data_IF_000548533977
#
_entry.id   IF_000548533977
#
_cell.length_a   1.000
_cell.length_b   1.000
_cell.length_c   1.000
_cell.angle_alpha   90.00
_cell.angle_beta   90.00
_cell.angle_gamma   90.00
#
_symmetry.space_group_name_H-M   'P 1'
#
loop_
_entity.id
_entity.type
_entity.pdbx_description
1 polymer ?
#
# COMPACT_ATOMS: atom_id res chain seq x y z
N UNK A 1 -19.48 5.65 5.09
CA UNK A 1 -20.32 6.35 4.06
C UNK A 1 -20.25 7.59 3.97
N UNK A 2 -20.23 8.73 5.35
CA UNK A 2 -20.62 10.02 5.48
C UNK A 2 -19.43 10.56 4.43
N UNK A 3 -18.30 10.45 4.27
CA UNK A 3 -17.67 11.45 3.69
C UNK A 3 -18.11 11.34 2.06
N UNK A 4 -18.18 10.01 1.27
CA UNK A 4 -18.34 10.07 0.34
C UNK A 4 -19.93 10.25 -0.58
N UNK A 5 -20.94 10.53 0.45
CA UNK A 5 -22.10 10.82 0.36
C UNK A 5 -22.09 12.34 0.43
N UNK A 6 -21.46 13.26 1.09
CA UNK A 6 -20.84 14.68 1.21
C UNK A 6 -20.77 14.94 -0.34
N UNK A 7 -21.34 16.26 -0.02
CA UNK A 7 -20.88 17.00 -1.34
C UNK A 7 -19.50 17.96 -1.21
N UNK A 8 -18.57 17.49 -0.36
CA UNK A 8 -16.96 17.70 0.23
C UNK A 8 -16.14 16.88 -1.13
N UNK A 9 -15.44 17.60 -2.02
CA UNK A 9 -14.47 16.71 -3.00
C UNK A 9 -13.53 16.28 -2.91
N UNK A 10 -12.86 17.37 -1.97
CA UNK A 10 -11.60 17.31 -1.23
C UNK A 10 -11.49 16.38 -0.39
N UNK A 11 -12.43 15.79 0.67
CA UNK A 11 -12.83 15.07 1.23
C UNK A 11 -12.82 13.56 1.46
N UNK A 12 -13.43 13.29 0.01
CA UNK A 12 -14.10 12.50 -0.57
C UNK A 12 -12.38 11.83 -1.09
N UNK A 13 -11.59 12.64 -1.54
CA UNK A 13 -10.19 12.58 -1.68
C UNK A 13 -9.20 11.78 -1.11
N UNK A 14 -9.36 11.89 0.57
CA UNK A 14 -8.50 12.22 1.57
C UNK A 14 -8.92 10.88 1.91
N UNK A 15 -10.34 10.49 2.10
CA UNK A 15 -11.15 9.35 2.72
C UNK A 15 -10.69 8.32 1.64
N UNK A 16 -10.86 8.22 0.47
CA UNK A 16 -10.23 7.41 -0.56
C UNK A 16 -8.81 7.12 -0.67
N UNK A 17 -7.96 7.62 -0.47
CA UNK A 17 -6.63 7.94 -0.01
C UNK A 17 -6.37 7.11 1.07
N UNK A 18 -7.08 7.09 2.14
CA UNK A 18 -6.88 6.32 3.23
C UNK A 18 -7.11 5.00 3.62
N UNK A 19 -8.52 4.95 2.64
CA UNK A 19 -9.14 3.77 2.48
C UNK A 19 -7.79 2.59 1.70
N UNK A 20 -7.44 3.32 0.50
CA UNK A 20 -6.64 2.30 -0.70
C UNK A 20 -4.96 2.30 0.03
N UNK A 21 -4.45 3.37 0.75
CA UNK A 21 -3.15 3.48 1.17
C UNK A 21 -3.20 3.10 2.52
N UNK A 22 -4.13 2.95 3.39
CA UNK A 22 -4.07 2.60 4.94
C UNK A 22 -4.52 1.30 5.58
N UNK A 23 -6.36 1.32 5.44
CA UNK A 23 -6.89 0.86 5.73
C UNK A 23 -7.22 -0.79 5.27
N UNK A 24 -6.75 -0.78 4.38
CA UNK A 24 -6.16 -2.32 3.92
C UNK A 24 -5.06 -3.08 4.39
N UNK A 25 -4.07 -2.11 4.59
CA UNK A 25 -3.25 -3.09 5.73
C UNK A 25 -3.01 -3.46 6.33
N UNK A 26 -3.79 -3.27 7.49
CA UNK A 26 -4.78 -4.83 8.48
C UNK A 26 -4.53 -6.17 8.25
N UNK A 27 -5.31 -6.07 7.11
CA UNK A 27 -5.20 -7.31 5.99
C UNK A 27 -3.79 -7.33 5.36
N UNK A 28 -3.62 -6.92 4.64
CA UNK A 28 -2.52 -7.25 3.72
C UNK A 28 -1.48 -7.58 4.59
N UNK A 29 -1.09 -7.30 5.97
CA UNK A 29 0.13 -7.88 6.37
C UNK A 29 0.56 -9.16 6.42
N UNK A 30 -0.86 -10.04 7.10
CA UNK A 30 -1.02 -11.37 7.03
C UNK A 30 -0.51 -12.59 5.81
N UNK A 31 -0.92 -12.28 4.64
CA UNK A 31 -0.72 -13.04 3.43
C UNK A 31 0.64 -12.83 3.12
N UNK A 32 1.41 -11.43 3.67
CA UNK A 32 2.76 -11.21 3.19
C UNK A 32 3.79 -11.79 4.14
N UNK A 33 2.87 -11.59 5.84
CA UNK A 33 4.03 -12.98 6.71
C UNK A 33 3.90 -14.03 6.33
N UNK A 34 2.71 -14.90 5.55
CA UNK A 34 2.99 -15.79 5.31
C UNK A 34 3.68 -16.24 4.51
N UNK A 35 3.69 -15.64 3.38
CA UNK A 35 4.69 -15.36 2.32
C UNK A 35 6.19 -15.63 2.68
N UNK A 36 6.39 -14.46 3.87
CA UNK A 36 8.17 -14.22 4.26
C UNK A 36 8.39 -15.64 5.09
N UNK A 37 7.39 -16.31 4.93
CA UNK A 37 7.62 -18.00 6.26
C UNK A 37 7.76 -19.62 5.00
N UNK A 38 7.62 -18.89 3.17
CA UNK A 38 7.08 -19.64 2.58
C UNK A 38 5.63 -20.25 2.12
N UNK A 39 4.59 -19.95 3.09
CA UNK A 39 3.50 -20.61 3.49
C UNK A 39 2.85 -19.45 2.31
N UNK A 40 1.00 -19.86 1.87
CA UNK A 40 0.31 -19.35 0.43
C UNK A 40 1.03 -18.53 -0.26
N UNK A 41 2.16 -18.92 -1.05
CA UNK A 41 2.87 -17.89 -2.05
C UNK A 41 2.00 -17.80 -2.96
N UNK A 42 1.10 -18.38 -3.76
CA UNK A 42 0.19 -18.22 -4.66
C UNK A 42 -0.50 -17.18 -4.45
N UNK A 43 -1.40 -17.71 -3.13
CA UNK A 43 -2.35 -16.30 -2.49
C UNK A 43 -1.57 -14.89 -2.27
N UNK A 44 0.05 -14.80 -1.63
CA UNK A 44 0.48 -13.82 -1.50
C UNK A 44 1.03 -12.90 -3.04
N UNK A 45 1.02 -13.91 -4.17
CA UNK A 45 0.84 -13.35 -5.40
C UNK A 45 -0.32 -12.38 -6.07
N UNK A 46 -1.43 -13.05 -5.17
CA UNK A 46 -2.85 -12.35 -6.49
C UNK A 46 -2.94 -11.25 -5.04
N UNK A 47 -2.57 -11.25 -4.06
CA UNK A 47 -2.22 -10.07 -3.00
C UNK A 47 -1.36 -8.83 -3.30
N UNK A 48 -0.16 -9.69 -4.25
CA UNK A 48 0.77 -8.39 -4.62
C UNK A 48 -0.20 -7.36 -5.83
N UNK A 49 -1.15 -8.26 -6.41
CA UNK A 49 -1.34 -7.49 -7.97
C UNK A 49 -2.39 -6.75 -7.41
N UNK A 50 -2.89 -6.83 -6.25
CA UNK A 50 -4.30 -6.10 -5.88
C UNK A 50 -3.24 -4.48 -5.36
N UNK A 51 -1.84 -4.95 -4.11
CA UNK A 51 -1.63 -4.05 -3.47
C UNK A 51 -0.62 -3.44 -4.70
N UNK A 52 -0.40 -3.54 -6.25
CA UNK A 52 0.01 -2.92 -7.33
C UNK A 52 -0.67 -1.86 -7.70
N UNK A 53 -1.73 -2.78 -7.96
CA UNK A 53 -2.94 -1.48 -8.08
C UNK A 53 -3.83 -0.58 -7.42
N UNK A 54 -3.64 -0.96 -6.30
CA UNK A 54 -4.04 -0.17 -4.91
C UNK A 54 -3.25 1.29 -4.72
N UNK A 55 -1.52 1.10 -5.30
CA UNK A 55 -0.88 1.92 -4.97
C UNK A 55 -0.67 2.75 -5.93
N UNK A 56 -1.12 2.47 -6.89
CA UNK A 56 -1.50 3.70 -8.26
C UNK A 56 -2.71 4.50 -7.70
N UNK A 57 -3.72 3.79 -7.17
CA UNK A 57 -4.75 4.41 -6.85
C UNK A 57 -4.60 5.43 -6.01
N UNK A 58 -3.82 4.77 -4.75
CA UNK A 58 -3.65 6.15 -3.75
C UNK A 58 -2.50 7.11 -4.41
N UNK A 59 -1.74 6.86 -4.87
CA UNK A 59 -0.60 8.02 -5.32
C UNK A 59 -1.79 8.55 -6.54
N UNK A 60 -2.64 8.29 -7.42
CA UNK A 60 -3.44 9.13 -8.29
C UNK A 60 -4.55 10.03 -7.39
N UNK A 61 -5.20 9.38 -6.84
CA UNK A 61 -5.93 10.52 -6.16
C UNK A 61 -5.48 11.69 -5.29
N UNK A 62 -4.32 10.90 -4.35
CA UNK A 62 -3.53 12.44 -3.81
C UNK A 62 -3.00 12.92 -4.63
N UNK A 63 -2.57 12.94 -5.87
CA UNK A 63 -1.82 13.54 -6.82
C UNK A 63 -3.20 14.96 -7.46
N UNK A 64 -4.12 14.12 -7.28
CA UNK A 64 -5.31 15.05 -7.66
C UNK A 64 -6.10 15.70 -6.88
N UNK A 65 -5.67 15.18 -5.38
CA UNK A 65 -6.21 16.17 -4.30
C UNK A 65 -4.85 17.60 -3.94
N UNK A 66 -3.65 16.82 -4.29
CA UNK A 66 -2.97 17.78 -4.12
C UNK A 66 -2.93 19.10 -5.61
N UNK A 67 -3.17 18.78 -6.76
CA UNK A 67 -3.83 19.61 -7.23
C UNK A 67 -4.78 20.96 -7.33
N UNK A 68 -5.86 19.96 -6.89
CA UNK A 68 -6.96 20.83 -6.71
C UNK A 68 -6.67 21.55 -5.11
N UNK A 69 -6.04 20.73 -4.30
CA UNK A 69 -5.37 22.07 -2.96
C UNK A 69 -4.75 23.21 -3.33
N UNK A 70 -4.00 22.55 -4.32
CA UNK A 70 -3.13 24.66 -4.58
C UNK A 70 -3.95 25.66 -5.33
N UNK A 71 -5.45 25.25 -5.65
CA UNK A 71 -6.17 26.32 -6.09
C UNK A 71 -6.78 27.05 -4.70
N UNK A 72 -6.52 26.00 -3.61
CA UNK A 72 -7.53 27.11 -2.22
C UNK A 72 -6.79 28.02 -1.95
N UNK A 73 -7.50 29.20 -1.03
CA UNK A 73 -6.62 29.82 -0.04
C UNK A 73 -5.59 29.11 0.90
N UNK A 74 -4.87 29.82 1.60
CA UNK A 74 -3.99 29.19 2.89
C UNK A 74 -4.97 28.71 3.93
N UNK A 75 -5.65 29.62 4.14
CA UNK A 75 -6.83 28.85 5.51
C UNK A 75 -7.82 27.88 5.11
N UNK A 76 -8.02 27.76 4.02
CA UNK A 76 -8.63 26.21 3.62
C UNK A 76 -7.85 25.14 3.47
N UNK A 77 -6.51 25.51 2.90
CA UNK A 77 -5.53 24.40 2.91
C UNK A 77 -5.06 23.74 4.09
N UNK A 78 -5.06 24.73 5.56
CA UNK A 78 -4.77 24.40 7.09
C UNK A 78 -5.59 23.67 7.33
N UNK A 79 -7.15 24.40 7.22
CA UNK A 79 -8.24 23.13 7.42
C UNK A 79 -8.72 21.92 6.91
N UNK A 80 -7.93 21.75 5.79
CA UNK A 80 -8.10 20.19 5.23
C UNK A 80 -6.54 19.64 5.64
N UNK A 81 -5.73 20.08 5.83
CA UNK A 81 -4.28 19.37 6.87
C UNK A 81 -4.62 18.29 7.95
N UNK A 82 -6.29 19.85 8.74
CA UNK A 82 -6.25 19.65 10.16
C UNK A 82 -7.23 18.43 10.10
N UNK A 83 -8.27 18.47 9.27
CA UNK A 83 -8.99 17.38 8.68
C UNK A 83 -8.25 15.64 8.31
N UNK A 84 -7.32 16.21 7.30
CA UNK A 84 -6.68 14.89 7.17
C UNK A 84 -6.40 14.27 8.21
N UNK A 85 -5.41 14.82 8.78
CA UNK A 85 -4.93 14.10 10.30
C UNK A 85 -6.29 13.53 11.14
N UNK A 86 -7.05 14.37 11.73
CA UNK A 86 -8.35 14.18 12.69
C UNK A 86 -8.61 12.98 11.75
N UNK A 87 -9.01 12.96 10.62
CA UNK A 87 -9.74 11.68 9.78
C UNK A 87 -8.47 10.04 9.90
N UNK A 88 -7.41 10.35 9.96
CA UNK A 88 -6.43 9.29 9.87
C UNK A 88 -6.40 8.92 11.78
N UNK A 89 -5.68 9.77 12.40
CA UNK A 89 -6.12 9.30 13.84
C UNK A 89 -7.43 8.59 14.44
N UNK A 90 -8.52 9.17 14.06
CA UNK A 90 -9.89 8.55 14.10
C UNK A 90 -10.13 7.07 13.05
N UNK A 91 -9.79 7.11 12.26
CA UNK A 91 -9.52 5.15 11.36
C UNK A 91 -8.10 4.85 12.28
N UNK A 92 -7.41 5.07 12.79
CA UNK A 92 -6.20 4.65 13.42
C UNK A 92 -6.81 3.90 14.54
N UNK A 93 -6.97 4.93 15.08
CA UNK A 93 -7.50 4.26 16.37
C UNK A 93 -8.73 3.32 16.24
N UNK A 94 -9.89 2.94 15.58
CA UNK A 94 -10.34 2.02 15.06
C UNK A 94 -9.79 1.00 14.35
N UNK A 95 -8.82 1.16 13.62
CA UNK A 95 -8.07 -0.07 13.20
C UNK A 95 -7.09 -0.82 14.04
N UNK A 96 -6.61 0.31 15.44
CA UNK A 96 -6.16 -0.64 16.22
C UNK A 96 -6.89 -1.73 17.44
N UNK A 97 -8.27 -1.24 17.45
CA UNK A 97 -9.37 -1.81 17.77
C UNK A 97 -9.34 -3.09 16.92
N UNK A 98 -9.74 -3.38 16.03
CA UNK A 98 -10.03 -4.36 14.92
C UNK A 98 -8.81 -5.08 14.72
N UNK A 99 -7.83 -4.65 14.72
CA UNK A 99 -6.72 -5.32 14.45
C UNK A 99 -5.97 -5.92 16.51
N UNK A 100 -6.68 -5.57 17.00
CA UNK A 100 -6.56 -6.30 18.76
C UNK A 100 -7.50 -7.57 18.66
N UNK A 101 -8.54 -7.34 18.09
CA UNK A 101 -9.67 -8.14 17.55
C UNK A 101 -9.26 -9.05 16.70
N UNK A 102 -8.88 -9.03 15.82
CA UNK A 102 -8.41 -10.21 15.03
C UNK A 102 -7.48 -10.91 15.60
N UNK A 103 -6.23 -10.40 15.74
CA UNK A 103 -5.26 -11.11 15.90
C UNK A 103 -4.62 -11.03 17.24
N UNK A 104 -6.01 -10.82 18.58
CA UNK A 104 -4.98 -11.61 19.99
C UNK A 104 -4.41 -12.39 20.55
N UNK A 105 -5.16 -13.71 19.47
CA UNK A 105 -4.50 -14.61 19.76
C UNK A 105 -3.26 -15.27 18.89
N UNK A 106 -2.53 -14.74 18.34
CA UNK A 106 -1.33 -14.93 17.34
C UNK A 106 -0.29 -14.35 17.69
N UNK A 107 -0.07 -13.55 19.16
CA UNK A 107 1.23 -12.66 19.34
C UNK A 107 1.42 -11.54 18.17
N UNK A 108 0.39 -11.32 17.16
CA UNK A 108 1.22 -10.62 16.23
C UNK A 108 0.59 -9.29 16.32
N UNK A 109 -0.24 -8.79 17.08
CA UNK A 109 -0.67 -7.48 16.88
C UNK A 109 0.26 -6.38 17.09
N UNK A 110 1.54 -6.68 17.26
CA UNK A 110 2.18 -5.32 17.34
C UNK A 110 3.44 -5.29 16.21
N UNK A 111 3.39 -6.45 15.45
CA UNK A 111 3.74 -6.44 14.76
C UNK A 111 2.87 -5.46 13.13
N UNK A 112 1.48 -6.12 13.38
CA UNK A 112 0.27 -5.12 12.66
C UNK A 112 0.38 -3.90 12.91
N UNK A 113 0.25 -3.45 14.24
CA UNK A 113 0.95 -2.22 14.24
C UNK A 113 1.17 -1.15 13.77
N UNK A 114 2.70 -1.71 14.16
CA UNK A 114 3.81 -1.21 13.36
C UNK A 114 3.79 -1.00 11.36
N UNK A 115 2.66 -1.67 11.14
CA UNK A 115 2.93 -2.11 9.82
C UNK A 115 1.97 -0.62 9.50
N UNK A 116 0.45 -0.71 10.22
CA UNK A 116 -0.03 0.66 9.79
C UNK A 116 0.31 1.87 10.01
N UNK A 117 1.34 2.46 10.92
CA UNK A 117 2.11 3.16 11.39
C UNK A 117 2.46 3.65 9.97
N UNK A 118 3.40 2.47 9.87
CA UNK A 118 3.62 2.60 8.06
C UNK A 118 2.94 3.13 6.42
N UNK A 119 2.30 2.57 6.64
CA UNK A 119 1.59 2.64 5.87
C UNK A 119 0.51 4.42 6.03
N UNK A 120 0.10 4.47 7.42
CA UNK A 120 -0.33 5.86 7.70
C UNK A 120 0.53 7.12 6.77
N UNK A 121 1.98 6.38 7.41
CA UNK A 121 3.01 7.57 6.56
C UNK A 121 2.97 8.06 5.16
N UNK A 122 2.85 6.82 4.32
CA UNK A 122 2.84 6.64 2.90
C UNK A 122 1.68 7.19 2.77
N UNK A 123 0.28 6.59 2.77
CA UNK A 123 -1.06 7.80 2.85
C UNK A 123 -0.83 9.42 2.93
N UNK A 124 -0.22 9.73 4.27
CA UNK A 124 0.06 10.89 4.33
C UNK A 124 0.77 11.71 2.98
N UNK A 125 1.97 10.99 2.44
CA UNK A 125 3.22 11.47 1.87
C UNK A 125 2.31 11.49 0.11
N UNK A 126 1.26 10.33 0.18
CA UNK A 126 0.52 10.38 -0.74
C UNK A 126 -0.70 11.57 -0.87
N UNK A 127 -0.74 12.34 -0.17
CA UNK A 127 -1.63 13.71 0.24
C UNK A 127 -0.88 14.73 0.31
N UNK A 128 0.93 14.76 -0.26
CA UNK A 128 1.27 15.68 -0.28
C UNK A 128 1.53 16.39 1.48
N UNK A 129 1.93 15.49 2.81
CA UNK A 129 1.89 15.48 4.07
C UNK A 129 2.89 15.24 4.78
N UNK A 130 3.25 15.54 5.52
CA UNK A 130 4.69 15.37 6.24
C UNK A 130 4.20 13.73 7.05
N UNK A 131 5.57 12.89 7.52
CA UNK A 131 5.11 11.51 8.54
C UNK A 131 4.48 11.89 9.69
N UNK A 132 3.24 11.28 10.27
CA UNK A 132 2.87 11.66 11.29
C UNK A 132 3.58 10.25 12.79
N UNK A 133 4.11 9.21 12.48
CA UNK A 133 4.18 8.67 13.18
C UNK A 133 5.79 8.55 12.98
N UNK A 134 6.81 8.47 14.43
CA UNK A 134 7.96 8.29 13.74
C UNK A 134 8.55 7.00 13.60
N UNK A 135 9.93 7.02 13.21
CA UNK A 135 10.28 5.31 12.46
C UNK A 135 9.96 4.52 13.65
N UNK A 136 10.31 4.58 14.77
CA UNK A 136 10.15 3.29 16.19
C UNK A 136 9.04 3.15 15.84
N UNK A 137 8.06 4.19 15.84
CA UNK A 137 6.14 3.08 15.42
C UNK A 137 6.24 2.43 14.31
N UNK A 138 6.97 2.73 13.41
CA UNK A 138 6.39 2.57 12.35
C UNK A 138 7.57 1.08 11.79
N UNK A 139 8.18 0.75 12.63
CA UNK A 139 9.36 -0.49 12.27
C UNK A 139 9.01 -1.86 11.99
N UNK A 140 8.79 -1.78 10.53
CA UNK A 140 8.29 -2.88 9.84
C UNK A 140 9.08 -3.80 9.83
N UNK A 141 9.50 -5.02 10.11
CA UNK A 141 10.57 -6.17 9.83
C UNK A 141 10.76 -6.09 8.54
N UNK A 142 11.80 -6.35 8.34
CA UNK A 142 12.19 -6.46 6.73
C UNK A 142 11.94 -7.35 5.93
N UNK A 143 11.45 -8.90 6.45
CA UNK A 143 10.90 -9.75 6.15
C UNK A 143 9.77 -9.51 5.06
N UNK A 144 8.98 -8.66 5.91
CA UNK A 144 7.10 -8.59 5.34
C UNK A 144 8.02 -7.58 4.18
N UNK A 145 8.69 -6.20 4.59
CA UNK A 145 8.74 -5.20 3.35
C UNK A 145 9.76 -6.05 1.41
N UNK A 146 9.96 -7.22 2.24
CA UNK A 146 10.97 -8.13 1.37
C UNK A 146 9.37 -8.43 0.34
N UNK A 147 8.35 -9.18 1.06
CA UNK A 147 7.17 -10.32 0.64
C UNK A 147 6.53 -8.70 -0.16
N UNK A 148 6.43 -7.57 0.21
CA UNK A 148 5.51 -6.56 -0.40
C UNK A 148 6.26 -5.95 -1.62
N UNK A 149 8.11 -6.34 -1.77
CA UNK A 149 8.13 -5.75 -3.53
C UNK A 149 8.84 -6.76 -3.96
N UNK A 150 8.14 -7.42 -4.87
CA UNK A 150 8.56 -8.58 -6.03
C UNK A 150 9.57 -7.60 -6.95
N UNK A 151 10.75 -7.30 -6.45
CA UNK A 151 11.74 -7.12 -7.51
C UNK A 151 11.36 -8.09 -8.84
N UNK A 152 11.23 -7.80 -9.97
CA UNK A 152 11.61 -8.81 -10.91
C UNK A 152 11.89 -10.16 -11.07
N UNK A 153 12.70 -9.56 -10.04
CA UNK A 153 14.23 -11.35 -9.71
C UNK A 153 13.55 -12.33 -8.92
N UNK A 154 12.35 -12.64 -8.89
CA UNK A 154 11.46 -13.55 -8.39
C UNK A 154 11.56 -14.68 -9.25
N UNK A 155 13.19 -15.21 -9.00
CA UNK A 155 13.66 -16.54 -10.00
C UNK A 155 12.54 -17.30 -9.91
N UNK A 156 11.39 -17.36 -10.73
CA UNK A 156 10.45 -18.66 -11.09
C UNK A 156 11.50 -19.83 -11.18
N UNK A 157 11.19 -20.98 -10.68
CA UNK A 157 12.11 -22.10 -10.93
C UNK A 157 10.57 -22.70 -11.50
N UNK A 158 11.20 -23.12 -12.85
CA UNK A 158 9.97 -23.25 -14.26
C UNK A 158 8.90 -24.69 -13.82
N UNK A 159 8.97 -25.64 -12.93
CA UNK A 159 7.74 -26.04 -12.37
C UNK A 159 7.20 -25.31 -11.50
N UNK A 160 7.41 -23.92 -10.50
CA UNK A 160 6.56 -23.15 -9.78
C UNK A 160 5.65 -22.23 -9.57
N UNK A 161 5.58 -21.44 -10.43
CA UNK A 161 5.19 -20.60 -10.37
C UNK A 161 5.19 -19.21 -11.78
N UNK A 162 3.94 -19.02 -12.35
CA UNK A 162 3.92 -18.25 -13.37
C UNK A 162 4.18 -17.12 -13.18
N UNK A 163 5.18 -16.64 -13.90
CA UNK A 163 6.00 -15.11 -13.63
C UNK A 163 4.69 -14.07 -13.63
N UNK A 164 4.80 -13.16 -13.18
CA UNK A 164 3.91 -11.87 -12.95
C UNK A 164 4.15 -10.46 -13.49
N UNK A 165 5.10 -11.14 -14.31
CA UNK A 165 6.23 -10.09 -14.78
C UNK A 165 5.70 -9.58 -16.21
N UNK A 166 4.93 -8.48 -16.53
CA UNK A 166 5.34 -8.60 -18.20
C UNK A 166 6.36 -8.20 -18.79
N UNK A 167 6.98 -9.27 -19.52
CA UNK A 167 8.20 -8.91 -20.17
C UNK A 167 7.93 -8.78 -21.91
N UNK A 168 7.80 -7.86 -22.32
CA UNK A 168 7.66 -7.20 -23.51
C UNK A 168 9.12 -8.58 -24.33
N UNK A 169 8.88 -9.79 -24.98
CA UNK A 169 9.50 -10.37 -25.45
C UNK A 169 9.74 -10.02 -27.25
N UNK A 170 11.44 -9.29 -27.12
CA UNK A 170 11.55 -9.00 -28.51
C UNK A 170 12.32 -10.03 -28.80
N UNK A 171 10.87 -10.95 -29.80
CA UNK A 171 11.29 -11.99 -30.87
C UNK A 171 12.20 -11.56 -32.09
N UNK A 172 13.52 -11.90 -32.23
CA UNK A 172 14.08 -11.29 -33.50
C UNK A 172 14.29 -13.20 -34.12
N UNK A 173 14.36 -13.06 -35.10
CA UNK A 173 14.02 -14.17 -36.09
C UNK A 173 15.59 -14.76 -36.02
N UNK A 174 15.75 -15.68 -35.85
CA UNK A 174 17.52 -16.38 -36.11
C UNK A 174 17.92 -16.26 -37.67
N UNK A 175 19.16 -15.52 -37.95
CA UNK A 175 19.65 -15.43 -38.97
C UNK A 175 20.71 -16.99 -39.25
N UNK A 176 20.77 -16.82 -40.50
CA UNK A 176 22.13 -18.07 -41.15
C UNK A 176 23.35 -17.79 -40.13
N UNK A 177 23.67 -16.34 -40.08
CA UNK A 177 25.02 -16.16 -39.49
C UNK A 177 24.67 -16.57 -38.04
N UNK A 178 23.91 -16.74 -37.42
CA UNK A 178 23.76 -17.21 -35.99
C UNK A 178 24.05 -18.58 -36.06
N UNK A 179 24.18 -19.37 -37.19
CA UNK A 179 24.63 -21.21 -36.91
C UNK A 179 26.45 -21.24 -37.18
N UNK A 180 26.93 -19.90 -37.98
CA UNK A 180 28.34 -20.17 -38.56
C UNK A 180 29.69 -20.20 -37.24
N UNK A 181 29.41 -21.43 -36.56
CA UNK A 181 30.36 -21.77 -36.04
C UNK A 181 31.86 -22.22 -36.07
#
# INVERSE_FOLDING_TARGET
MAHYVSDEPLKKKIASVFLESFLFYSGFWLPMYFSSRGKLTNTADLIRLIIRDEAVHGYYIGYKYQIALQKLSAIEREELKLFALNLLMELYDNEIRYTEALYAETGWVNDVKAFLCYNANKALMNLGYEALFPPEMADVNPAILAALSPNADENHDFFSGSGSSYVMGKTVETEDEDWNF
#
